data_IF_875429024456
#
_entry.id   IF_875429024456
#
_cell.length_a   1.000
_cell.length_b   1.000
_cell.length_c   1.000
_cell.angle_alpha   90.00
_cell.angle_beta   90.00
_cell.angle_gamma   90.00
#
_symmetry.space_group_name_H-M   'P 1'
#
loop_
_entity.id
_entity.type
_entity.pdbx_description
1 polymer ?
#
# COMPACT_ATOMS: atom_id res chain seq x y z
N UNK A 1 -13.21 -14.65 -31.23
CA UNK A 1 -13.24 -13.48 -30.18
C UNK A 1 -11.28 -12.82 -30.29
N UNK A 2 -10.72 -12.18 -30.32
CA UNK A 2 -9.54 -12.28 -30.37
C UNK A 2 -8.72 -12.11 -29.02
N UNK A 3 -7.81 -13.51 -28.93
CA UNK A 3 -7.00 -13.78 -27.96
C UNK A 3 -6.14 -12.68 -27.45
N UNK A 4 -5.55 -12.46 -26.31
CA UNK A 4 -4.41 -11.18 -26.05
C UNK A 4 -4.04 -12.57 -24.99
N UNK A 5 -2.42 -13.01 -25.06
CA UNK A 5 -1.42 -13.23 -23.89
C UNK A 5 -1.62 -12.41 -23.05
N UNK A 6 -1.02 -12.53 -21.46
CA UNK A 6 -0.53 -11.31 -20.44
C UNK A 6 0.57 -10.76 -20.99
N UNK A 7 1.30 -11.55 -21.27
CA UNK A 7 2.81 -10.35 -21.85
C UNK A 7 2.22 -9.34 -23.29
N UNK A 8 1.19 -9.70 -23.91
CA UNK A 8 0.88 -8.53 -24.91
C UNK A 8 -0.15 -7.53 -23.72
N UNK A 9 -0.53 -7.81 -22.92
CA UNK A 9 -2.01 -6.58 -22.27
C UNK A 9 -0.43 -6.11 -21.22
N UNK A 10 0.47 -6.53 -21.28
CA UNK A 10 1.44 -5.99 -19.94
C UNK A 10 2.82 -4.28 -20.89
N UNK A 11 2.20 -4.95 -22.35
CA UNK A 11 3.09 -4.09 -23.46
C UNK A 11 2.15 -2.58 -23.13
N UNK A 12 0.95 -2.77 -22.67
CA UNK A 12 -0.30 -1.37 -22.39
C UNK A 12 -0.83 -1.25 -21.17
N UNK A 13 0.41 -0.64 -20.64
CA UNK A 13 0.88 -0.12 -19.87
C UNK A 13 0.88 1.10 -18.79
N UNK A 14 0.98 1.90 -19.94
CA UNK A 14 0.26 3.73 -19.76
C UNK A 14 -0.78 4.06 -20.07
N UNK A 15 -0.80 5.84 -19.17
CA UNK A 15 -1.86 6.04 -19.62
C UNK A 15 -2.38 6.43 -21.04
N UNK A 16 -1.51 6.68 -21.53
CA UNK A 16 -2.15 6.64 -23.22
C UNK A 16 -2.75 5.02 -23.93
N UNK A 17 -2.46 4.44 -23.51
CA UNK A 17 -2.42 3.09 -23.81
C UNK A 17 -2.12 2.08 -22.50
N UNK A 18 -3.55 1.87 -21.98
CA UNK A 18 -3.81 1.15 -20.99
C UNK A 18 -4.86 -0.07 -21.25
N UNK A 19 -4.17 -1.38 -21.30
CA UNK A 19 -5.46 -2.12 -20.66
C UNK A 19 -5.01 -3.27 -19.22
N UNK A 20 -6.05 -3.83 -19.41
CA UNK A 20 -6.55 -4.82 -17.58
C UNK A 20 -7.02 -6.20 -18.26
N UNK A 21 -6.27 -7.16 -17.15
CA UNK A 21 -7.41 -7.86 -16.98
C UNK A 21 -8.58 -8.16 -16.19
N UNK A 22 -9.50 -8.19 -16.35
CA UNK A 22 -10.79 -8.34 -15.47
C UNK A 22 -11.49 -9.87 -15.94
N UNK A 23 -11.14 -10.78 -15.11
CA UNK A 23 -12.36 -12.39 -14.87
C UNK A 23 -11.88 -13.15 -16.18
N UNK A 24 -10.51 -13.02 -16.41
CA UNK A 24 -10.21 -13.97 -17.27
C UNK A 24 -10.62 -12.52 -19.11
N UNK A 25 -10.82 -11.97 -19.18
CA UNK A 25 -11.58 -10.46 -20.14
C UNK A 25 -10.63 -9.55 -20.39
N UNK A 26 -9.57 -9.53 -21.24
CA UNK A 26 -9.09 -8.15 -21.54
C UNK A 26 -9.93 -7.00 -22.12
N UNK A 27 -9.73 -5.98 -21.47
CA UNK A 27 -10.03 -4.71 -21.39
C UNK A 27 -9.32 -3.35 -21.77
N UNK A 28 -9.92 -2.53 -23.07
CA UNK A 28 -8.62 -1.43 -23.29
C UNK A 28 -9.21 -0.40 -22.74
N UNK A 29 -9.40 0.26 -21.58
CA UNK A 29 -9.61 1.26 -20.93
C UNK A 29 -9.08 2.24 -21.17
N UNK A 30 -8.21 2.28 -21.94
CA UNK A 30 -7.64 4.04 -22.52
C UNK A 30 -8.37 5.35 -22.81
N UNK A 31 -9.57 5.10 -23.41
CA UNK A 31 -10.73 5.58 -23.00
C UNK A 31 -11.59 5.94 -22.30
N UNK A 32 -11.25 4.95 -21.11
CA UNK A 32 -11.98 5.50 -19.75
C UNK A 32 -11.29 5.63 -18.48
N UNK A 33 -10.17 5.74 -19.12
CA UNK A 33 -9.23 6.38 -18.29
C UNK A 33 -9.85 7.81 -17.16
N UNK A 34 -10.25 8.63 -17.81
CA UNK A 34 -11.07 9.80 -17.54
C UNK A 34 -12.27 10.02 -16.91
N UNK A 35 -13.28 8.55 -16.92
CA UNK A 35 -14.34 8.73 -16.75
C UNK A 35 -14.49 7.42 -15.59
N UNK A 36 -12.88 6.89 -14.94
CA UNK A 36 -13.55 6.74 -14.00
C UNK A 36 -13.46 7.16 -12.35
N UNK A 37 -14.69 6.75 -11.63
CA UNK A 37 -15.04 7.45 -10.87
C UNK A 37 -14.19 7.76 -8.99
N UNK A 38 -13.41 6.57 -9.50
CA UNK A 38 -12.14 6.18 -8.36
C UNK A 38 -11.20 7.28 -8.59
N UNK A 39 -10.58 7.76 -9.80
CA UNK A 39 -9.62 8.76 -10.23
C UNK A 39 -8.93 7.59 -11.26
N UNK A 40 -7.96 8.05 -12.87
CA UNK A 40 -7.13 7.63 -13.04
C UNK A 40 -5.70 7.11 -12.58
N UNK A 41 -5.38 7.77 -11.35
CA UNK A 41 -4.24 7.06 -10.80
C UNK A 41 -4.25 5.25 -10.90
N UNK A 42 -5.40 4.90 -9.87
CA UNK A 42 -5.52 3.83 -9.60
C UNK A 42 -5.93 2.93 -10.98
N UNK A 43 -6.40 3.48 -11.92
CA UNK A 43 -6.62 2.54 -13.03
C UNK A 43 -4.33 2.07 -13.86
N UNK A 44 -3.54 3.46 -13.80
CA UNK A 44 -2.56 2.98 -14.13
C UNK A 44 -1.69 2.83 -13.06
N UNK A 45 -2.74 2.47 -12.29
CA UNK A 45 -1.63 1.15 -10.69
C UNK A 45 -1.55 -0.24 -11.28
N UNK A 46 -2.86 -0.48 -12.04
CA UNK A 46 -2.95 -1.80 -12.54
C UNK A 46 -2.76 -2.04 -13.59
N UNK A 47 -2.04 -1.01 -14.95
CA UNK A 47 -2.27 -0.95 -16.36
C UNK A 47 -1.32 -2.32 -16.70
N UNK A 48 -1.10 -2.54 -17.48
CA UNK A 48 -0.80 -3.93 -18.01
C UNK A 48 -1.13 -5.49 -17.44
N UNK A 49 -1.70 -5.25 -16.51
CA UNK A 49 -2.07 -6.49 -15.23
C UNK A 49 -3.39 -6.88 -15.42
N UNK A 50 -3.50 -8.06 -14.46
CA UNK A 50 -5.44 -8.81 -14.10
C UNK A 50 -5.17 -7.99 -12.78
N UNK A 51 -6.22 -7.19 -12.79
CA UNK A 51 -6.76 -6.38 -12.22
C UNK A 51 -7.98 -7.10 -11.28
N UNK A 52 -8.78 -8.28 -11.63
CA UNK A 52 -9.44 -8.92 -10.76
C UNK A 52 -9.49 -8.86 -9.67
N UNK A 53 -8.68 -8.81 -9.30
CA UNK A 53 -8.14 -8.93 -7.23
C UNK A 53 -8.59 -7.59 -6.60
N UNK A 54 -8.25 -6.23 -7.51
CA UNK A 54 -8.43 -5.09 -7.11
C UNK A 54 -9.19 -4.60 -7.78
N UNK A 55 -9.96 -4.95 -8.80
CA UNK A 55 -11.70 -4.55 -9.19
C UNK A 55 -12.53 -5.01 -8.10
N UNK A 56 -12.30 -6.08 -7.35
CA UNK A 56 -13.59 -7.04 -6.53
C UNK A 56 -13.46 -6.52 -5.30
N UNK A 57 -12.10 -6.41 -4.48
CA UNK A 57 -11.49 -5.76 -3.50
C UNK A 57 -12.59 -4.84 -3.33
N UNK A 58 -12.69 -3.69 -4.12
CA UNK A 58 -13.23 -2.18 -4.28
C UNK A 58 -14.54 -2.65 -3.86
N UNK A 59 -15.13 -3.91 -3.95
CA UNK A 59 -16.86 -3.98 -4.35
C UNK A 59 -17.37 -2.92 -5.32
N UNK A 60 -16.80 -2.81 -6.77
CA UNK A 60 -17.36 -2.47 -7.83
C UNK A 60 -18.76 -2.69 -7.76
N UNK A 61 -20.14 -2.30 -8.04
CA UNK A 61 -21.45 -2.31 -8.05
C UNK A 61 -21.57 -3.07 -9.81
N UNK A 62 -22.73 -3.72 -9.72
CA UNK A 62 -22.93 -4.13 -11.44
C UNK A 62 -22.67 -3.29 -12.83
N UNK A 63 -23.83 -1.78 -12.49
CA UNK A 63 -23.34 -0.49 -13.61
C UNK A 63 -22.02 -0.56 -13.77
N UNK A 64 -20.88 -0.64 -12.97
CA UNK A 64 -19.82 -0.17 -13.23
C UNK A 64 -19.28 -1.84 -14.24
N UNK A 65 -19.09 -2.41 -14.27
CA UNK A 65 -18.96 -3.70 -15.50
C UNK A 65 -19.83 -3.74 -16.46
N UNK A 66 -20.65 -2.96 -16.61
CA UNK A 66 -21.59 -2.96 -17.86
C UNK A 66 -20.79 -1.66 -18.54
N UNK A 67 -20.26 -0.70 -17.73
CA UNK A 67 -19.63 -0.07 -18.10
C UNK A 67 -18.53 -0.08 -18.70
N UNK A 68 -17.97 -1.18 -18.31
CA UNK A 68 -16.28 -2.25 -19.43
C UNK A 68 -17.04 -2.87 -20.53
N UNK A 69 -17.98 -3.16 -20.76
CA UNK A 69 -18.22 -3.66 -22.07
C UNK A 69 -17.96 -3.14 -23.80
N UNK A 70 -17.97 -2.01 -23.46
CA UNK A 70 -17.70 -1.28 -24.58
C UNK A 70 -15.95 -1.68 -25.06
N UNK A 71 -15.58 -1.36 -24.03
CA UNK A 71 -14.16 -1.57 -23.65
C UNK A 71 -13.32 -2.88 -23.90
N UNK A 72 -14.48 -4.03 -23.83
CA UNK A 72 -13.68 -5.50 -23.99
C UNK A 72 -13.47 -5.55 -25.72
N UNK A 73 -11.75 -5.90 -25.12
CA UNK A 73 -11.00 -6.08 -26.57
C UNK A 73 -11.18 -7.65 -26.95
N UNK A 74 -10.70 -8.43 -25.62
CA UNK A 74 -10.68 -10.08 -26.05
C UNK A 74 -10.47 -10.79 -24.97
N UNK A 75 -10.48 -12.20 -25.13
CA UNK A 75 -10.14 -13.21 -23.76
C UNK A 75 -8.76 -13.52 -23.62
N UNK A 76 -8.11 -13.55 -22.38
CA UNK A 76 -6.65 -14.76 -22.13
C UNK A 76 -6.95 -16.03 -22.57
N UNK A 77 -5.75 -16.36 -23.15
CA UNK A 77 -5.54 -18.35 -23.78
C UNK A 77 -5.90 -18.57 -22.21
N UNK A 78 -6.61 -19.97 -22.71
CA UNK A 78 -7.14 -20.97 -21.84
C UNK A 78 -6.06 -21.29 -20.93
N UNK A 79 -4.84 -21.41 -20.86
CA UNK A 79 -3.61 -21.95 -20.44
C UNK A 79 -2.99 -20.69 -19.09
N UNK A 80 -3.17 -19.28 -19.13
CA UNK A 80 -2.97 -18.51 -18.98
C UNK A 80 -4.63 -18.08 -18.14
N UNK A 81 -5.80 -18.64 -17.86
CA UNK A 81 -6.77 -17.67 -17.72
C UNK A 81 -6.61 -18.83 -15.82
N UNK A 82 -7.56 -18.02 -14.74
CA UNK A 82 -7.32 -18.49 -13.12
C UNK A 82 -8.78 -18.76 -13.31
N UNK A 83 -8.95 -19.83 -12.50
CA UNK A 83 -10.65 -20.08 -11.64
C UNK A 83 -11.30 -19.07 -11.13
N UNK A 84 -12.26 -18.98 -12.44
CA UNK A 84 -13.36 -17.85 -12.13
C UNK A 84 -13.92 -17.46 -10.63
N UNK A 85 -13.49 -16.56 -9.27
CA UNK A 85 -14.13 -16.97 -8.25
C UNK A 85 -14.95 -15.84 -8.38
N UNK A 86 -16.45 -16.51 -8.42
CA UNK A 86 -17.90 -15.61 -8.86
C UNK A 86 -18.06 -15.07 -7.52
N UNK A 87 -18.08 -13.87 -7.68
CA UNK A 87 -18.14 -12.88 -6.59
C UNK A 87 -19.72 -12.53 -6.58
N UNK A 88 -19.97 -12.70 -4.99
CA UNK A 88 -22.03 -11.97 -4.89
C UNK A 88 -21.45 -10.31 -4.96
N UNK A 89 -22.88 -10.14 -5.51
CA UNK A 89 -23.14 -8.68 -5.22
C UNK A 89 -24.24 -8.22 -4.60
N UNK A 90 -24.73 -7.08 -3.85
CA UNK A 90 -25.39 -6.77 -3.46
C UNK A 90 -26.58 -5.72 -4.42
N UNK A 91 -27.76 -5.39 -4.35
CA UNK A 91 -27.73 -4.03 -6.03
C UNK A 91 -28.53 -3.33 -4.68
N UNK A 92 -27.84 -2.17 -4.72
CA UNK A 92 -28.68 -0.65 -4.37
C UNK A 92 -29.43 0.57 -5.06
N UNK A 93 -30.32 0.84 -4.79
CA UNK A 93 -31.02 2.18 -5.55
C UNK A 93 -30.43 3.32 -5.27
N UNK A 94 -29.92 3.78 -6.42
CA UNK A 94 -28.92 5.37 -5.97
C UNK A 94 -29.96 6.50 -5.91
N UNK A 95 -29.66 7.22 -5.00
CA UNK A 95 -30.16 8.56 -4.61
C UNK A 95 -29.25 9.30 -5.13
N UNK A 96 -29.45 10.54 -6.05
CA UNK A 96 -28.38 11.74 -6.60
C UNK A 96 -28.41 12.72 -5.58
N UNK A 97 -27.15 13.20 -5.40
CA UNK A 97 -26.69 14.72 -5.59
C UNK A 97 -25.36 15.44 -6.34
N UNK A 98 -25.49 15.77 -7.14
CA UNK A 98 -24.58 16.56 -8.02
C UNK A 98 -24.32 17.88 -7.46
N UNK A 99 -22.96 18.14 -7.50
CA UNK A 99 -22.48 19.32 -8.05
C UNK A 99 -20.95 19.26 -8.71
N UNK A 100 -20.84 19.83 -9.70
CA UNK A 100 -19.84 20.36 -10.84
C UNK A 100 -18.89 20.91 -10.61
N UNK A 101 -17.76 20.98 -9.92
CA UNK A 101 -16.71 22.01 -10.92
C UNK A 101 -15.75 21.11 -11.41
N UNK A 102 -15.08 21.93 -12.75
CA UNK A 102 -14.27 21.57 -13.86
C UNK A 102 -13.30 22.08 -13.14
N UNK A 103 -11.75 21.64 -13.94
CA UNK A 103 -10.63 22.71 -13.66
C UNK A 103 -9.59 21.83 -14.82
N UNK A 104 -9.22 22.74 -15.97
CA UNK A 104 -9.16 22.28 -17.28
C UNK A 104 -7.22 21.46 -16.78
N UNK A 105 -6.83 20.77 -17.88
CA UNK A 105 -5.89 20.36 -17.52
C UNK A 105 -4.61 20.87 -19.12
N UNK A 106 -3.69 21.54 -18.21
CA UNK A 106 -2.57 22.63 -19.62
C UNK A 106 -1.56 20.71 -19.72
N UNK A 107 -1.86 20.78 -21.68
CA UNK A 107 -0.89 19.42 -21.79
C UNK A 107 0.79 19.77 -21.77
N UNK A 108 1.65 18.63 -21.68
CA UNK A 108 2.89 18.41 -21.21
C UNK A 108 4.13 19.22 -22.53
N UNK A 109 3.15 19.21 -23.34
CA UNK A 109 3.26 20.02 -25.25
C UNK A 109 3.39 21.50 -25.01
N UNK A 110 3.56 22.21 -23.92
CA UNK A 110 3.72 23.64 -23.99
C UNK A 110 5.06 23.79 -23.52
N UNK A 111 5.23 22.64 -22.69
CA UNK A 111 6.91 22.76 -22.40
C UNK A 111 8.25 22.84 -22.90
N UNK A 112 7.89 21.52 -24.24
CA UNK A 112 8.58 21.42 -25.53
C UNK A 112 8.90 22.60 -26.52
N UNK A 113 7.56 23.47 -26.67
CA UNK A 113 7.35 24.32 -27.52
C UNK A 113 8.74 25.67 -26.81
N UNK A 114 8.18 25.75 -25.72
CA UNK A 114 8.80 26.75 -25.15
C UNK A 114 10.41 26.85 -25.16
N UNK A 115 11.23 25.05 -24.53
CA UNK A 115 12.19 24.97 -25.07
C UNK A 115 13.01 25.41 -26.05
N UNK A 116 12.55 24.66 -27.34
CA UNK A 116 12.89 25.00 -28.69
C UNK A 116 12.93 26.35 -29.38
N UNK A 117 12.24 27.27 -28.82
CA UNK A 117 12.35 28.96 -28.44
C UNK A 117 13.57 29.35 -28.28
N UNK A 118 14.17 28.50 -26.76
CA UNK A 118 15.26 29.60 -26.52
C UNK A 118 17.21 29.06 -27.38
N UNK A 119 16.71 28.11 -27.76
CA UNK A 119 17.55 27.56 -28.96
C UNK A 119 17.86 28.29 -30.01
N UNK A 120 17.17 28.78 -30.66
CA UNK A 120 16.65 29.58 -31.78
C UNK A 120 17.48 30.90 -31.72
N UNK A 121 16.94 31.58 -29.89
CA UNK A 121 17.12 32.90 -29.83
C UNK A 121 18.46 33.45 -29.74
N UNK A 122 19.44 32.23 -29.15
CA UNK A 122 20.59 32.80 -29.31
C UNK A 122 21.54 32.78 -30.58
N UNK A 123 20.93 31.89 -31.26
CA UNK A 123 21.77 32.26 -32.93
C UNK A 123 21.57 33.49 -33.48
N UNK A 124 20.20 34.14 -33.51
CA UNK A 124 19.38 35.07 -33.94
C UNK A 124 20.41 36.48 -33.50
N UNK A 125 20.46 36.21 -32.10
CA UNK A 125 21.51 37.70 -31.05
C UNK A 125 22.73 37.44 -31.36
N UNK A 126 23.27 36.49 -31.96
CA UNK A 126 25.03 36.15 -32.11
C UNK A 126 24.72 36.77 -33.98
N UNK A 127 24.00 36.52 -34.69
CA UNK A 127 23.63 36.77 -36.01
C UNK A 127 23.64 38.40 -35.84
N UNK A 128 22.83 38.92 -35.35
CA UNK A 128 22.39 40.85 -35.09
C UNK A 128 23.82 40.85 -34.25
N UNK A 129 24.32 40.38 -33.36
CA UNK A 129 25.39 41.24 -32.93
C UNK A 129 26.67 41.38 -33.98
N UNK A 130 26.68 40.32 -35.07
CA UNK A 130 28.08 40.55 -35.60
C UNK A 130 27.61 41.12 -36.89
N UNK A 131 26.20 41.62 -37.32
CA UNK A 131 25.52 42.61 -38.00
C UNK A 131 26.09 43.74 -37.79
N UNK A 132 25.82 44.22 -36.75
CA UNK A 132 26.33 45.40 -36.10
C UNK A 132 26.86 46.00 -35.93
N UNK A 133 28.43 44.49 -35.67
CA UNK A 133 30.21 44.81 -35.32
C UNK A 133 30.86 45.18 -36.34
N UNK A 134 30.00 44.43 -37.62
CA UNK A 134 30.81 44.56 -39.14
C UNK A 134 30.43 44.92 -39.91
N UNK A 135 29.30 46.06 -40.05
CA UNK A 135 28.19 46.48 -40.85
C UNK A 135 28.34 45.87 -41.80
N UNK A 136 27.84 44.67 -41.90
CA UNK A 136 27.44 43.54 -42.99
C UNK A 136 25.82 43.68 -43.37
N UNK A 137 25.67 43.29 -44.62
CA UNK A 137 24.79 43.36 -44.94
C UNK A 137 23.50 42.14 -44.70
N UNK A 138 21.86 41.92 -44.53
CA UNK A 138 21.19 40.46 -44.17
C UNK A 138 21.83 39.58 -44.52
N UNK A 139 22.05 39.91 -46.20
CA UNK A 139 22.14 38.22 -46.91
C UNK A 139 23.47 37.55 -46.50
N UNK A 140 24.63 39.02 -46.42
CA UNK A 140 25.72 38.25 -46.16
C UNK A 140 25.88 37.25 -44.38
N UNK A 141 24.92 37.50 -44.06
CA UNK A 141 25.36 37.36 -42.49
C UNK A 141 24.59 35.82 -42.09
N UNK A 142 23.70 35.59 -43.34
CA UNK A 142 23.07 34.50 -43.34
C UNK A 142 23.80 33.19 -44.06
N UNK A 143 24.53 33.83 -44.75
CA UNK A 143 25.66 32.72 -46.00
C UNK A 143 26.58 32.14 -44.36
N UNK A 144 27.10 32.77 -43.36
CA UNK A 144 28.24 32.94 -42.28
C UNK A 144 27.35 32.08 -41.41
N UNK A 145 25.94 31.98 -41.03
CA UNK A 145 25.45 30.82 -40.20
C UNK A 145 25.32 30.00 -40.97
N UNK A 146 25.08 29.36 -42.26
CA UNK A 146 24.94 28.29 -42.53
C UNK A 146 26.17 27.59 -42.88
N UNK A 147 27.61 28.39 -42.67
CA UNK A 147 28.98 27.58 -43.02
C UNK A 147 29.65 27.61 -41.36
N UNK A 148 29.40 27.88 -40.27
CA UNK A 148 29.28 27.89 -38.79
C UNK A 148 29.18 26.65 -38.18
N UNK A 149 27.67 25.92 -38.89
CA UNK A 149 27.06 25.04 -38.20
C UNK A 149 28.06 23.62 -38.51
N UNK A 150 29.17 23.24 -39.25
CA UNK A 150 29.86 22.22 -39.61
C UNK A 150 31.78 22.67 -39.00
N UNK A 151 31.93 23.38 -38.43
CA UNK A 151 33.64 24.07 -37.90
C UNK A 151 33.43 24.09 -36.61
N UNK A 152 33.76 23.22 -35.74
CA UNK A 152 33.31 23.36 -33.88
C UNK A 152 35.18 22.90 -34.14
N UNK A 153 36.09 22.43 -34.26
CA UNK A 153 37.35 22.36 -34.33
C UNK A 153 38.45 23.42 -35.22
N UNK A 154 38.85 24.28 -34.84
CA UNK A 154 39.95 25.27 -34.25
C UNK A 154 40.10 26.52 -33.97
N UNK A 155 40.41 26.42 -32.83
CA UNK A 155 41.02 27.92 -32.06
C UNK A 155 41.80 28.80 -32.83
N UNK A 156 41.69 30.05 -33.06
CA UNK A 156 42.72 31.13 -33.65
C UNK A 156 43.80 31.46 -32.77
N UNK A 157 44.35 30.95 -32.79
CA UNK A 157 45.73 31.67 -32.39
C UNK A 157 45.90 32.96 -33.15
N UNK A 158 45.70 34.12 -32.49
CA UNK A 158 45.91 35.30 -32.33
C UNK A 158 45.27 36.11 -33.26
N UNK A 159 44.47 36.94 -32.32
CA UNK A 159 43.95 38.36 -32.69
C UNK A 159 43.51 39.13 -31.29
N UNK A 160 44.49 40.38 -31.43
CA UNK A 160 44.11 41.14 -30.32
C UNK A 160 43.01 41.86 -29.99
N UNK A 161 42.09 41.39 -29.05
CA UNK A 161 41.10 41.68 -28.85
C UNK A 161 40.87 41.98 -27.18
N UNK A 162 40.02 43.34 -26.93
CA UNK A 162 39.98 44.17 -25.99
C UNK A 162 39.07 43.12 -24.78
N UNK A 163 39.63 43.80 -23.02
CA UNK A 163 39.61 43.07 -22.14
C UNK A 163 38.29 42.33 -21.92
N UNK A 164 37.14 43.52 -22.44
CA UNK A 164 35.90 42.84 -22.05
C UNK A 164 35.20 41.90 -23.22
N UNK A 165 35.61 41.52 -23.88
CA UNK A 165 35.86 40.22 -24.87
C UNK A 165 36.41 39.07 -24.45
N UNK A 166 37.59 39.13 -23.97
CA UNK A 166 38.18 37.91 -23.08
C UNK A 166 37.44 37.47 -22.00
N UNK A 167 36.36 38.40 -21.08
CA UNK A 167 36.06 38.03 -20.16
C UNK A 167 34.53 36.98 -20.95
N UNK A 168 33.55 37.40 -21.45
CA UNK A 168 32.76 36.94 -21.81
C UNK A 168 32.80 35.78 -22.83
N UNK A 169 34.29 35.69 -23.47
CA UNK A 169 34.09 34.37 -24.27
C UNK A 169 34.85 33.16 -23.10
N UNK A 170 35.60 33.73 -22.14
CA UNK A 170 35.80 32.78 -20.90
C UNK A 170 34.29 32.32 -20.22
N UNK A 171 33.47 33.48 -19.83
CA UNK A 171 32.53 33.01 -19.71
C UNK A 171 31.31 31.97 -20.03
N UNK A 172 31.48 32.06 -21.18
CA UNK A 172 30.46 31.46 -22.50
C UNK A 172 31.49 29.83 -22.18
N UNK A 173 32.52 29.67 -22.28
CA UNK A 173 33.20 28.17 -22.45
C UNK A 173 33.22 27.65 -21.27
N UNK A 174 33.07 28.31 -20.23
CA UNK A 174 33.00 27.89 -18.91
C UNK A 174 31.37 27.57 -18.61
N UNK A 175 30.54 28.19 -18.89
CA UNK A 175 29.16 27.52 -18.96
C UNK A 175 29.07 26.17 -20.27
N UNK A 176 29.95 26.01 -21.06
CA UNK A 176 29.91 24.77 -21.85
C UNK A 176 30.59 23.62 -21.13
N UNK A 177 31.78 23.85 -20.80
CA UNK A 177 32.29 22.97 -19.88
C UNK A 177 31.52 22.88 -18.55
N UNK A 178 30.95 23.65 -17.84
CA UNK A 178 30.43 22.75 -17.01
C UNK A 178 29.13 22.20 -17.02
N UNK A 179 28.38 22.84 -17.96
CA UNK A 179 26.83 21.86 -18.67
C UNK A 179 27.30 20.18 -19.13
N UNK A 180 28.52 20.35 -19.79
CA UNK A 180 29.57 18.69 -20.35
C UNK A 180 29.48 18.52 -18.90
N UNK A 181 30.02 18.75 -18.46
CA UNK A 181 30.46 18.04 -17.34
C UNK A 181 29.31 17.68 -16.62
N UNK A 182 28.71 18.55 -16.25
CA UNK A 182 27.11 18.05 -15.28
C UNK A 182 26.06 17.33 -16.21
N UNK A 183 26.23 16.83 -17.58
CA UNK A 183 25.73 16.37 -18.01
C UNK A 183 25.96 14.68 -18.09
N UNK A 184 27.58 15.08 -18.24
CA UNK A 184 28.77 13.39 -17.92
C UNK A 184 28.47 13.05 -16.94
N UNK A 185 28.68 13.47 -15.80
CA UNK A 185 28.54 13.46 -14.81
C UNK A 185 26.91 12.40 -14.34
N UNK A 186 26.17 13.01 -14.65
CA UNK A 186 24.51 12.70 -14.52
C UNK A 186 24.65 11.44 -15.72
N UNK A 187 24.93 10.75 -16.30
CA UNK A 187 25.84 10.16 -17.64
C UNK A 187 26.23 8.93 -17.17
N UNK A 188 27.50 9.00 -16.24
CA UNK A 188 27.89 8.95 -15.57
C UNK A 188 28.09 7.84 -14.30
N UNK A 189 26.95 8.71 -13.49
CA UNK A 189 26.16 8.18 -12.72
C UNK A 189 25.00 7.34 -12.86
N UNK A 190 24.31 7.45 -13.79
CA UNK A 190 23.43 6.58 -14.32
C UNK A 190 23.74 5.66 -14.71
N UNK A 191 25.31 4.94 -15.48
CA UNK A 191 26.12 3.72 -15.44
C UNK A 191 26.65 2.96 -14.50
N UNK A 192 26.67 3.43 -13.40
CA UNK A 192 27.28 2.98 -12.30
C UNK A 192 25.83 2.98 -11.30
N UNK A 193 24.77 3.00 -11.18
CA UNK A 193 23.26 2.88 -10.98
C UNK A 193 22.50 1.31 -10.97
N UNK A 194 23.06 1.20 -12.27
CA UNK A 194 23.02 -0.10 -12.97
C UNK A 194 23.31 -1.37 -12.43
N UNK A 195 22.95 -1.80 -10.90
CA UNK A 195 23.48 -2.86 -9.97
C UNK A 195 22.56 -4.04 -9.92
N UNK A 196 22.26 -4.61 -10.98
CA UNK A 196 21.90 -6.06 -10.86
C UNK A 196 22.97 -6.83 -12.33
N UNK A 197 23.89 -7.73 -12.24
CA UNK A 197 23.89 -8.84 -11.52
C UNK A 197 25.47 -9.31 -11.49
N UNK A 198 25.57 -10.24 -10.96
CA UNK A 198 27.50 -11.14 -10.35
C UNK A 198 28.48 -10.75 -10.01
N UNK A 199 28.10 -10.98 -8.51
CA UNK A 199 29.16 -10.92 -8.00
C UNK A 199 29.17 -12.36 -7.55
N UNK A 200 29.28 -13.29 -8.52
CA UNK A 200 29.94 -14.84 -8.35
C UNK A 200 31.51 -14.91 -9.22
N UNK A 201 32.29 -15.36 -9.11
CA UNK A 201 33.69 -15.82 -8.98
C UNK A 201 34.56 -15.66 -8.33
N UNK A 202 34.96 -16.05 -6.58
CA UNK A 202 36.27 -16.12 -6.48
C UNK A 202 36.40 -17.72 -6.07
N UNK A 203 37.44 -18.27 -6.60
CA UNK A 203 38.37 -19.52 -6.85
C UNK A 203 38.26 -19.77 -5.19
N UNK A 204 37.66 -20.97 -4.86
CA UNK A 204 37.76 -21.49 -3.12
C UNK A 204 38.95 -22.13 -2.97
N UNK A 205 40.05 -21.56 -1.98
CA UNK A 205 40.94 -22.09 -1.64
C UNK A 205 40.84 -22.84 -0.33
N UNK A 206 40.99 -23.99 0.45
CA UNK A 206 40.47 -24.58 1.33
C UNK A 206 41.40 -24.65 2.20
N UNK A 207 41.65 -23.82 3.62
CA UNK A 207 42.84 -24.09 4.84
C UNK A 207 42.37 -26.09 5.67
N UNK A 208 43.42 -26.88 4.83
CA UNK A 208 43.19 -27.95 6.46
C UNK A 208 43.32 -27.80 7.33
N UNK A 209 42.46 -27.96 8.03
CA UNK A 209 42.52 -27.99 9.62
C UNK A 209 42.95 -29.41 9.97
N UNK A 210 42.91 -30.19 11.26
CA UNK A 210 43.42 -31.47 11.29
C UNK A 210 41.84 -32.40 11.79
N UNK A 211 40.94 -33.39 11.66
CA UNK A 211 40.09 -33.69 12.03
C UNK A 211 40.29 -34.68 13.63
N UNK A 212 39.77 -34.08 14.67
CA UNK A 212 38.44 -34.80 15.76
C UNK A 212 37.42 -33.96 16.29
N UNK A 213 36.45 -34.32 16.16
CA UNK A 213 35.29 -34.27 16.55
C UNK A 213 34.23 -34.42 16.08
N UNK A 214 34.33 -35.75 16.98
CA UNK A 214 32.60 -36.99 16.18
C UNK A 214 31.05 -35.79 16.80
N UNK A 215 30.72 -35.28 16.18
CA UNK A 215 29.65 -34.01 16.22
C UNK A 215 28.88 -35.48 15.72
N UNK A 216 28.21 -35.70 16.42
CA UNK A 216 26.79 -36.69 16.60
C UNK A 216 25.80 -35.69 15.38
N UNK A 217 25.46 -36.60 14.26
CA UNK A 217 24.83 -36.10 13.31
C UNK A 217 23.27 -35.90 13.85
N UNK A 218 22.82 -34.48 14.52
CA UNK A 218 21.35 -34.17 14.79
C UNK A 218 21.00 -34.58 13.06
N UNK A 219 20.39 -35.32 13.26
CA UNK A 219 19.15 -35.47 12.08
C UNK A 219 18.46 -34.23 11.78
N UNK A 220 19.15 -33.99 10.43
CA UNK A 220 18.43 -32.86 9.87
C UNK A 220 16.81 -32.79 9.68
N UNK A 221 16.08 -32.39 10.94
CA UNK A 221 14.59 -32.41 10.54
C UNK A 221 14.33 -31.78 9.71
N UNK A 222 13.61 -32.47 8.51
CA UNK A 222 13.18 -31.54 7.92
C UNK A 222 12.05 -30.86 8.02
N UNK A 223 12.27 -28.74 7.56
CA UNK A 223 11.63 -27.99 8.22
C UNK A 223 10.23 -28.53 8.03
N UNK A 224 9.35 -28.70 8.86
CA UNK A 224 7.90 -28.93 8.86
C UNK A 224 7.32 -27.36 7.64
N UNK A 225 6.30 -28.31 6.76
CA UNK A 225 5.55 -26.48 6.13
C UNK A 225 4.72 -25.54 7.44
N UNK A 226 4.75 -24.60 6.68
CA UNK A 226 4.40 -23.22 7.62
C UNK A 226 2.69 -24.01 7.70
N UNK A 227 1.74 -23.43 9.08
CA UNK A 227 0.35 -24.08 8.70
C UNK A 227 -0.42 -23.40 8.31
N UNK A 228 0.16 -21.69 7.76
CA UNK A 228 -0.76 -20.75 6.84
C UNK A 228 0.32 -21.10 5.47
N UNK A 229 -0.64 -20.53 4.54
CA UNK A 229 -0.21 -20.26 3.46
C UNK A 229 -0.85 -19.18 2.21
N UNK A 230 -0.21 -18.34 1.99
CA UNK A 230 -0.66 -17.26 1.76
C UNK A 230 -1.66 -17.11 0.24
N UNK A 231 -0.90 -18.47 -0.80
CA UNK A 231 -1.95 -18.53 -1.70
C UNK A 231 -3.25 -19.49 -1.49
N UNK A 232 -2.95 -20.49 -1.06
CA UNK A 232 -3.63 -21.94 -1.20
C UNK A 232 -4.22 -22.18 0.25
N UNK A 233 -5.47 -22.03 0.28
CA UNK A 233 -6.51 -22.40 1.64
C UNK A 233 -6.16 -23.79 1.98
N UNK A 234 -6.38 -23.56 3.00
CA UNK A 234 -6.32 -25.18 3.81
C UNK A 234 -7.22 -25.46 4.75
N UNK A 235 -7.74 -26.69 5.20
CA UNK A 235 -8.33 -26.59 6.53
C UNK A 235 -8.12 -26.65 7.68
N UNK A 236 -8.97 -26.19 8.27
CA UNK A 236 -8.88 -25.92 9.92
C UNK A 236 -9.84 -26.23 11.01
N UNK A 237 -9.32 -27.26 11.85
CA UNK A 237 -10.84 -27.62 12.13
C UNK A 237 -10.96 -26.80 13.83
N UNK A 238 -12.33 -26.65 14.05
CA UNK A 238 -12.70 -25.59 15.34
C UNK A 238 -12.76 -26.94 16.28
N UNK A 239 -11.65 -26.56 17.31
CA UNK A 239 -12.27 -27.16 18.46
C UNK A 239 -12.80 -26.69 19.85
N UNK A 240 -12.95 -25.16 19.52
CA UNK A 240 -13.98 -24.76 20.56
C UNK A 240 -14.77 -23.59 20.03
N UNK A 241 -15.87 -23.09 20.95
CA UNK A 241 -17.03 -21.80 20.52
C UNK A 241 -17.34 -22.05 21.69
N UNK A 242 -17.33 -20.52 22.35
CA UNK A 242 -18.08 -20.09 23.38
C UNK A 242 -18.92 -18.50 22.68
N UNK A 243 -19.80 -18.49 23.52
CA UNK A 243 -19.79 -17.19 23.60
C UNK A 243 -19.77 -16.08 24.57
N UNK A 244 -19.43 -15.00 24.13
CA UNK A 244 -18.51 -14.23 25.52
C UNK A 244 -19.42 -13.31 25.63
N UNK A 245 -20.00 -12.34 24.69
CA UNK A 245 -20.94 -11.23 24.83
C UNK A 245 -21.73 -11.60 23.46
N UNK A 246 -23.22 -10.77 23.86
CA UNK A 246 -24.43 -10.82 23.34
C UNK A 246 -24.24 -11.10 21.52
N UNK A 247 -24.02 -12.12 20.48
CA UNK A 247 -24.03 -12.45 19.25
C UNK A 247 -22.18 -12.14 19.05
N UNK A 248 -21.30 -12.42 19.70
CA UNK A 248 -19.97 -12.47 20.06
C UNK A 248 -19.41 -14.03 20.60
N UNK A 249 -18.85 -14.27 19.55
CA UNK A 249 -18.48 -15.78 19.91
C UNK A 249 -16.71 -15.97 19.93
N UNK A 250 -15.98 -16.46 20.86
CA UNK A 250 -14.33 -16.76 21.02
C UNK A 250 -14.45 -18.10 20.17
N UNK A 251 -13.78 -18.36 19.14
CA UNK A 251 -13.95 -19.72 18.16
C UNK A 251 -12.42 -19.74 18.25
N UNK A 252 -11.88 -21.21 18.27
CA UNK A 252 -10.66 -21.70 18.73
C UNK A 252 -10.59 -23.04 17.45
N UNK A 253 -9.73 -22.59 16.20
CA UNK A 253 -9.24 -23.70 15.28
C UNK A 253 -7.61 -24.24 15.35
N UNK A 254 -7.81 -25.50 15.58
CA UNK A 254 -6.44 -26.29 15.62
C UNK A 254 -5.33 -25.90 14.43
N UNK A 255 -4.21 -26.30 14.82
CA UNK A 255 -2.91 -26.13 13.78
C UNK A 255 -2.71 -27.34 13.41
N UNK A 256 -1.52 -27.94 12.28
CA UNK A 256 -2.06 -29.63 11.86
C UNK A 256 -1.21 -30.12 13.14
N UNK A 257 -0.53 -29.30 14.66
CA UNK A 257 0.50 -29.71 14.76
C UNK A 257 0.37 -28.57 16.13
N UNK A 258 0.09 -29.64 17.73
CA UNK A 258 0.10 -28.80 18.75
C UNK A 258 1.38 -27.69 19.01
N UNK A 259 2.29 -28.05 18.42
CA UNK A 259 3.54 -27.16 18.66
C UNK A 259 3.92 -25.88 17.58
N UNK A 260 3.36 -25.99 16.53
CA UNK A 260 3.56 -25.18 15.69
C UNK A 260 2.36 -23.62 16.28
N UNK A 261 3.60 -22.92 15.63
CA UNK A 261 2.93 -21.55 15.69
C UNK A 261 2.44 -20.72 14.63
N UNK A 262 1.55 -20.02 14.41
CA UNK A 262 0.30 -19.05 13.53
C UNK A 262 1.12 -18.63 12.39
N UNK A 263 2.24 -17.80 12.86
CA UNK A 263 3.06 -17.46 11.65
C UNK A 263 2.79 -16.42 10.73
N UNK A 264 1.54 -15.71 11.78
CA UNK A 264 0.85 -14.46 11.03
C UNK A 264 2.05 -13.12 11.68
N UNK A 265 2.74 -12.61 10.22
CA UNK A 265 3.21 -11.22 10.86
C UNK A 265 2.78 -10.15 11.51
N UNK A 266 2.87 -9.53 12.49
CA UNK A 266 1.72 -8.73 13.37
C UNK A 266 1.59 -7.48 12.19
N UNK A 267 0.11 -6.80 12.39
CA UNK A 267 -0.50 -6.22 11.46
C UNK A 267 -1.51 -7.10 10.63
N UNK A 268 -1.23 -8.02 10.36
CA UNK A 268 -1.66 -8.92 9.02
C UNK A 268 -2.57 -10.03 9.60
N UNK A 269 -3.83 -10.33 9.07
CA UNK A 269 -4.61 -10.93 9.13
C UNK A 269 -4.76 -12.35 8.45
N UNK A 270 -5.90 -13.09 8.28
CA UNK A 270 -6.22 -14.35 7.55
C UNK A 270 -7.58 -13.97 6.76
N UNK A 271 -8.02 -15.01 5.50
CA UNK A 271 -9.03 -15.01 5.02
C UNK A 271 -9.68 -15.98 5.35
N UNK A 272 -11.03 -16.12 5.93
CA UNK A 272 -11.32 -17.55 5.87
C UNK A 272 -12.62 -17.76 4.69
N UNK A 273 -12.68 -19.15 4.18
CA UNK A 273 -13.33 -19.32 3.05
C UNK A 273 -14.78 -20.62 3.58
N UNK A 274 -15.66 -20.29 2.71
CA UNK A 274 -16.91 -21.21 3.50
C UNK A 274 -17.80 -21.14 2.08
N UNK A 275 -18.54 -22.58 1.74
CA UNK A 275 -19.89 -22.22 0.76
C UNK A 275 -20.66 -22.20 1.68
N UNK A 276 -21.33 -21.38 1.29
CA UNK A 276 -23.33 -20.95 1.89
C UNK A 276 -24.00 -20.61 0.98
N UNK A 277 -25.16 -21.63 0.75
CA UNK A 277 -25.93 -21.49 0.10
C UNK A 277 -25.69 -21.44 -1.26
N UNK A 278 -24.33 -22.36 -1.44
CA UNK A 278 -23.81 -23.00 -3.03
C UNK A 278 -22.96 -21.86 -3.60
N UNK A 279 -22.99 -20.51 -2.55
CA UNK A 279 -21.65 -19.28 -3.27
C UNK A 279 -20.72 -19.86 -2.03
N UNK A 280 -19.74 -19.35 -2.64
CA UNK A 280 -18.35 -19.26 -2.00
C UNK A 280 -17.89 -17.97 -1.08
N UNK A 281 -17.94 -18.10 -0.21
CA UNK A 281 -18.19 -16.47 0.45
C UNK A 281 -16.54 -16.89 1.19
N UNK A 282 -15.83 -15.55 0.99
CA UNK A 282 -14.52 -15.06 1.75
C UNK A 282 -14.40 -13.54 2.58
N UNK A 283 -13.71 -13.93 3.74
CA UNK A 283 -13.79 -12.59 4.75
C UNK A 283 -12.72 -12.28 5.62
N UNK A 284 -11.93 -11.39 5.46
CA UNK A 284 -11.01 -11.53 6.90
C UNK A 284 -11.25 -11.21 8.00
N UNK A 285 -10.09 -11.88 9.06
CA UNK A 285 -10.51 -11.99 10.39
C UNK A 285 -8.70 -11.85 10.77
N UNK A 286 -8.69 -11.25 11.96
CA UNK A 286 -7.48 -10.52 12.42
C UNK A 286 -7.52 -11.81 13.86
N UNK A 287 -6.93 -12.65 14.17
CA UNK A 287 -6.66 -13.50 15.32
C UNK A 287 -6.10 -12.85 16.50
N UNK A 288 -6.74 -13.17 17.45
CA UNK A 288 -5.69 -12.46 18.38
C UNK A 288 -5.20 -13.54 19.38
N UNK A 289 -5.21 -14.81 18.72
CA UNK A 289 -3.74 -15.67 19.40
C UNK A 289 -2.50 -14.83 18.34
N UNK A 290 -1.40 -14.97 18.75
CA UNK A 290 0.00 -14.79 18.25
C UNK A 290 0.75 -15.95 18.08
N UNK A 291 2.06 -16.16 17.93
CA UNK A 291 3.31 -16.93 17.92
C UNK A 291 3.20 -18.02 19.24
N UNK A 292 2.70 -17.30 20.50
CA UNK A 292 3.35 -17.90 21.71
C UNK A 292 2.25 -18.92 22.07
N UNK A 293 1.06 -18.73 20.98
CA UNK A 293 -0.33 -19.60 21.59
C UNK A 293 0.07 -20.61 20.37
N UNK A 294 0.88 -21.84 20.78
CA UNK A 294 0.89 -22.85 19.89
C UNK A 294 0.12 -23.61 19.75
N UNK A 295 -0.67 -24.40 18.44
CA UNK A 295 -1.34 -25.13 17.90
C UNK A 295 -2.43 -24.71 17.76
N UNK A 296 -3.02 -23.49 17.96
CA UNK A 296 -4.26 -22.87 17.59
C UNK A 296 -4.30 -21.33 16.66
N UNK A 297 -5.40 -21.27 16.37
CA UNK A 297 -6.01 -19.90 16.31
C UNK A 297 -7.06 -19.74 16.66
N UNK A 298 -6.80 -18.13 17.12
CA UNK A 298 -8.29 -18.02 17.95
C UNK A 298 -8.44 -16.72 17.62
N UNK A 299 -10.04 -16.85 16.88
CA UNK A 299 -11.08 -15.57 16.56
C UNK A 299 -11.78 -15.09 17.42
N UNK A 300 -12.28 -13.60 17.17
CA UNK A 300 -13.28 -13.23 18.16
C UNK A 300 -14.23 -13.13 17.00
N UNK A 301 -15.42 -13.50 16.78
CA UNK A 301 -16.54 -13.31 15.61
C UNK A 301 -17.71 -12.49 16.54
N UNK A 302 -17.98 -11.68 15.70
CA UNK A 302 -19.51 -10.82 15.89
C UNK A 302 -20.36 -11.50 15.05
N UNK A 303 -21.49 -12.08 15.27
CA UNK A 303 -23.12 -12.28 14.24
C UNK A 303 -23.81 -11.21 13.72
N UNK A 304 -23.22 -11.10 12.81
CA UNK A 304 -24.22 -10.20 11.99
C UNK A 304 -25.71 -10.35 11.84
N UNK A 305 -26.96 -10.26 12.38
CA UNK A 305 -28.15 -11.14 11.58
C UNK A 305 -28.02 -11.22 9.66
N UNK A 306 -27.27 -9.65 8.84
CA UNK A 306 -27.29 -9.98 7.10
C UNK A 306 -25.75 -10.97 6.76
N UNK A 307 -25.03 -11.12 8.01
CA UNK A 307 -23.34 -11.55 7.79
C UNK A 307 -23.51 -12.95 7.25
N UNK A 308 -23.49 -13.30 6.33
CA UNK A 308 -23.09 -14.69 5.87
C UNK A 308 -22.18 -15.23 6.62
N UNK A 309 -20.66 -15.07 6.02
CA UNK A 309 -19.66 -15.84 7.16
C UNK A 309 -19.80 -15.44 8.91
N UNK A 310 -20.23 -14.65 9.21
CA UNK A 310 -20.75 -14.34 10.62
C UNK A 310 -21.53 -15.47 10.98
N UNK A 311 -22.81 -15.40 10.47
CA UNK A 311 -23.77 -16.79 10.91
C UNK A 311 -23.25 -18.32 10.49
N UNK A 312 -22.58 -18.28 9.49
CA UNK A 312 -21.85 -19.61 9.22
C UNK A 312 -21.25 -20.11 10.37
N UNK A 313 -20.17 -18.92 11.04
CA UNK A 313 -19.48 -19.57 11.95
C UNK A 313 -20.03 -19.72 13.47
N UNK A 314 -21.19 -19.03 13.61
CA UNK A 314 -22.00 -18.80 14.87
C UNK A 314 -22.47 -20.54 14.93
N UNK A 315 -22.91 -20.85 13.85
CA UNK A 315 -24.08 -21.98 13.53
C UNK A 315 -23.12 -23.30 13.24
N UNK A 316 -21.85 -22.93 13.04
CA UNK A 316 -20.61 -24.33 12.95
C UNK A 316 -20.65 -24.97 14.07
N UNK A 317 -20.42 -26.32 13.83
CA UNK A 317 -20.71 -27.53 14.89
C UNK A 317 -18.71 -27.43 15.43
N UNK A 318 -18.72 -28.14 16.12
CA UNK A 318 -17.25 -28.49 17.12
C UNK A 318 -16.57 -29.34 16.47
N UNK A 319 -16.11 -29.86 15.65
CA UNK A 319 -15.31 -30.71 14.06
C UNK A 319 -15.42 -30.22 13.13
N UNK A 320 -16.31 -29.37 12.66
CA UNK A 320 -16.15 -29.07 11.43
C UNK A 320 -15.08 -28.53 10.96
N UNK A 321 -14.46 -28.39 9.69
CA UNK A 321 -13.79 -27.43 9.43
C UNK A 321 -14.29 -26.35 8.45
N UNK A 322 -12.96 -24.84 8.29
CA UNK A 322 -13.20 -24.21 7.11
C UNK A 322 -11.75 -23.57 6.52
N UNK A 323 -11.93 -23.34 5.65
CA UNK A 323 -10.74 -23.10 5.11
C UNK A 323 -10.07 -21.76 5.56
N UNK A 324 -8.92 -21.39 5.27
CA UNK A 324 -8.47 -20.31 5.89
C UNK A 324 -6.81 -19.98 4.86
N UNK A 325 -6.64 -19.10 4.44
CA UNK A 325 -5.25 -18.63 4.13
C UNK A 325 -4.83 -17.59 4.09
N UNK A 326 -3.24 -17.46 4.38
CA UNK A 326 -2.58 -16.29 5.05
C UNK A 326 -1.37 -16.13 5.53
N UNK A 327 -0.46 -15.04 5.53
CA UNK A 327 -0.89 -13.79 5.81
C UNK A 327 -1.49 -13.27 4.62
N UNK A 328 -2.47 -11.97 5.11
CA UNK A 328 -2.89 -11.37 4.25
C UNK A 328 -3.08 -9.85 4.77
N UNK A 329 -3.09 -8.93 3.96
CA UNK A 329 -2.38 -7.55 4.62
C UNK A 329 -1.23 -6.24 4.42
N UNK A 330 -1.40 -5.14 4.06
CA UNK A 330 -0.16 -4.33 4.39
C UNK A 330 0.67 -4.21 4.83
N UNK A 331 -0.37 -3.67 6.00
CA UNK A 331 0.51 -3.75 7.68
C UNK A 331 1.43 -4.44 8.37
N UNK A 332 2.81 -3.87 7.93
CA UNK A 332 3.32 -5.00 9.20
C UNK A 332 4.30 -4.14 10.24
N UNK A 333 4.25 -4.47 11.58
CA UNK A 333 4.78 -3.90 12.65
C UNK A 333 6.43 -4.47 12.90
N UNK A 334 6.79 -3.46 13.33
CA UNK A 334 8.12 -3.69 13.80
C UNK A 334 8.48 -2.76 15.17
N UNK A 335 9.19 -2.55 15.84
CA UNK A 335 9.56 -1.98 17.08
C UNK A 335 10.26 -0.26 16.81
N UNK A 336 10.71 -0.31 15.30
CA UNK A 336 10.95 0.78 14.67
C UNK A 336 9.79 1.82 13.95
N UNK A 337 8.44 1.16 13.92
CA UNK A 337 7.67 1.35 13.31
C UNK A 337 6.95 3.28 13.73
N UNK A 338 6.91 2.78 14.83
CA UNK A 338 6.75 4.53 15.83
C UNK A 338 6.87 4.74 17.08
N UNK A 339 7.58 5.71 17.96
CA UNK A 339 7.33 5.70 19.08
C UNK A 339 6.07 6.21 19.51
N UNK A 340 5.00 6.43 18.99
CA UNK A 340 3.82 6.63 20.21
C UNK A 340 2.78 6.25 18.64
N UNK A 341 1.90 5.25 19.12
CA UNK A 341 0.80 4.47 18.69
C UNK A 341 -1.12 4.76 18.99
N UNK A 342 -1.36 5.87 18.13
CA UNK A 342 -2.89 5.86 18.82
C UNK A 342 -3.70 5.21 18.28
N UNK A 343 -4.24 5.01 18.87
CA UNK A 343 -5.34 3.87 18.12
C UNK A 343 -6.85 4.42 18.77
N UNK A 344 -7.52 3.82 17.33
CA UNK A 344 -9.33 3.89 18.31
C UNK A 344 -10.13 2.79 17.46
N UNK A 345 -10.55 2.01 17.81
CA UNK A 345 -11.66 0.71 17.59
C UNK A 345 -12.81 0.71 18.32
N UNK A 346 -13.53 0.09 17.13
CA UNK A 346 -14.85 0.34 17.56
C UNK A 346 -15.73 -1.41 17.77
N UNK A 347 -15.88 -2.37 19.00
CA UNK A 347 -16.33 -3.47 18.61
C UNK A 347 -15.66 -4.37 18.68
N UNK A 348 -15.55 -5.10 17.55
CA UNK A 348 -14.78 -6.54 16.93
C UNK A 348 -13.44 -5.80 15.93
N UNK A 349 -13.31 -4.34 15.96
CA UNK A 349 -12.48 -4.17 15.37
C UNK A 349 -11.04 -3.32 16.50
N UNK A 350 -11.44 -4.16 17.94
CA UNK A 350 -10.28 -3.88 18.66
C UNK A 350 -9.34 -5.40 18.38
N UNK A 351 -9.77 -6.37 17.29
CA UNK A 351 -8.41 -7.37 17.25
C UNK A 351 -7.35 -7.40 16.44
N UNK A 352 -7.49 -6.79 15.61
CA UNK A 352 -6.05 -5.69 14.90
C UNK A 352 -5.46 -5.03 16.13
N UNK A 353 -6.00 -4.33 16.71
CA UNK A 353 -5.11 -3.53 18.04
C UNK A 353 -4.95 -4.41 19.14
N UNK A 354 -5.58 -5.41 19.59
CA UNK A 354 -5.06 -6.89 20.27
C UNK A 354 -4.06 -7.12 20.01
N UNK A 355 -3.77 -7.49 18.16
CA UNK A 355 -2.63 -8.27 17.67
C UNK A 355 -1.42 -7.82 18.17
N UNK A 356 -1.62 -6.07 17.94
CA UNK A 356 -0.14 -5.08 18.37
C UNK A 356 -0.10 -4.79 19.45
N UNK A 357 -1.02 -4.75 20.35
CA UNK A 357 -0.80 -4.49 22.05
C UNK A 357 -0.09 -5.77 22.46
N UNK A 358 -0.54 -6.79 22.33
CA UNK A 358 0.13 -7.95 22.69
C UNK A 358 1.43 -8.05 21.60
N UNK A 359 1.72 -7.87 20.19
CA UNK A 359 2.95 -8.15 20.04
C UNK A 359 4.25 -7.14 20.69
N UNK A 360 3.75 -5.53 21.19
CA UNK A 360 4.68 -4.90 21.95
C UNK A 360 4.94 -5.31 23.31
N UNK A 361 3.65 -5.29 24.30
CA UNK A 361 3.62 -5.60 25.38
C UNK A 361 4.64 -6.66 25.74
N UNK A 362 4.31 -7.98 24.97
CA UNK A 362 4.87 -9.46 25.46
C UNK A 362 6.18 -9.42 25.12
N UNK A 363 6.73 -8.67 23.96
CA UNK A 363 7.94 -8.88 23.98
C UNK A 363 9.49 -7.72 24.60
N UNK A 364 9.60 -8.20 25.32
CA UNK A 364 10.66 -7.49 26.09
C UNK A 364 11.64 -6.89 25.57
N UNK A 365 12.32 -6.71 24.12
CA UNK A 365 12.90 -5.98 23.09
C UNK A 365 12.67 -4.96 23.04
N UNK A 366 11.23 -4.70 22.84
CA UNK A 366 10.51 -3.30 22.70
C UNK A 366 10.14 -2.70 24.15
N UNK A 367 11.04 -1.93 24.04
CA UNK A 367 10.84 -1.11 25.45
C UNK A 367 10.52 0.64 24.93
N UNK A 368 10.49 1.19 23.86
CA UNK A 368 10.31 2.37 23.19
C UNK A 368 8.84 2.74 22.69
N UNK A 369 8.59 1.82 22.60
CA UNK A 369 6.92 1.91 21.77
C UNK A 369 5.96 2.19 22.82
N UNK A 370 5.21 3.09 22.57
CA UNK A 370 4.04 3.55 23.57
C UNK A 370 3.10 3.49 22.60
N UNK A 371 1.74 3.03 23.64
CA UNK A 371 0.25 3.31 23.09
C UNK A 371 -0.93 3.65 23.58
N UNK A 372 -1.68 4.82 22.52
CA UNK A 372 -3.18 4.75 23.23
C UNK A 372 -4.10 4.53 22.89
N UNK A 373 -4.92 3.98 24.09
CA UNK A 373 -6.20 3.29 22.87
C UNK A 373 -7.37 4.23 23.28
N UNK A 374 -8.44 4.46 22.65
CA UNK A 374 -9.34 4.93 22.69
C UNK A 374 -10.60 4.04 22.46
N UNK A 375 -11.52 2.95 23.20
CA UNK A 375 -11.98 1.45 22.72
C UNK A 375 -13.48 2.23 22.98
N UNK A 376 -14.41 2.12 21.94
CA UNK A 376 -15.80 2.35 21.70
C UNK A 376 -16.58 1.39 21.55
N UNK A 377 -17.81 1.38 22.24
CA UNK A 377 -18.78 -0.01 22.33
C UNK A 377 -20.10 1.26 22.78
N UNK A 378 -20.96 -0.04 22.75
CA UNK A 378 -22.63 0.36 22.85
C UNK A 378 -22.63 0.52 24.56
N UNK A 379 -22.58 -0.36 25.32
CA UNK A 379 -22.68 -0.97 26.67
C UNK A 379 -21.46 -1.27 27.11
N UNK A 380 -21.14 -1.95 28.71
CA UNK A 380 -19.80 -1.78 29.25
C UNK A 380 -20.01 -3.88 29.02
N UNK A 381 -21.43 -4.44 28.63
CA UNK A 381 -20.84 -6.00 28.14
C UNK A 381 -20.62 -6.20 27.03
N UNK A 382 -20.65 -4.96 25.74
CA UNK A 382 -19.91 -5.57 25.02
C UNK A 382 -18.56 -4.79 24.97
N UNK A 383 -17.51 -4.74 25.87
CA UNK A 383 -16.14 -4.86 25.67
C UNK A 383 -15.53 -6.21 25.85
N UNK A 384 -15.02 -6.02 24.55
CA UNK A 384 -14.36 -6.98 24.36
C UNK A 384 -13.01 -7.38 25.38
N UNK A 385 -12.55 -8.44 25.44
CA UNK A 385 -10.92 -8.39 26.05
C UNK A 385 -10.57 -7.08 27.29
N UNK A 386 -11.71 -6.95 27.67
CA UNK A 386 -11.26 -6.09 28.99
C UNK A 386 -10.15 -6.29 29.38
N UNK A 387 -10.36 -7.91 30.64
CA UNK A 387 -9.62 -7.90 31.44
C UNK A 387 -8.11 -8.07 30.82
N UNK A 388 -8.17 -8.37 29.70
CA UNK A 388 -6.56 -8.67 29.12
C UNK A 388 -5.81 -6.98 28.70
N UNK A 389 -6.68 -6.43 28.29
CA UNK A 389 -6.08 -5.06 28.09
C UNK A 389 -5.98 -4.67 29.92
N UNK A 390 -7.09 -4.31 30.81
CA UNK A 390 -6.64 -3.49 31.63
C UNK A 390 -5.27 -4.53 32.46
N UNK A 391 -4.96 -5.77 32.02
CA UNK A 391 -3.97 -6.49 32.70
C UNK A 391 -2.53 -6.08 31.90
N UNK A 392 -2.73 -5.65 30.74
CA UNK A 392 -1.59 -4.78 30.43
C UNK A 392 -1.41 -3.70 30.72
N UNK A 393 -2.48 -2.78 30.65
CA UNK A 393 -2.29 -1.34 31.03
C UNK A 393 -2.13 -1.20 32.87
N UNK A 394 -2.20 -1.61 33.38
CA UNK A 394 -1.37 -2.32 34.68
C UNK A 394 -0.40 -2.72 34.65
N UNK A 395 0.18 -3.65 34.30
CA UNK A 395 1.50 -3.89 33.66
C UNK A 395 2.29 -3.33 32.86
N UNK A 396 2.03 -2.08 32.15
CA UNK A 396 3.09 -1.30 31.23
C UNK A 396 2.12 0.25 31.06
N UNK A 397 1.96 0.74 32.48
CA UNK A 397 1.42 1.86 33.22
C UNK A 397 2.45 3.38 32.18
N UNK A 398 3.38 3.20 31.69
CA UNK A 398 4.57 4.12 31.30
C UNK A 398 4.19 3.88 29.36
N UNK A 399 3.34 2.65 28.73
CA UNK A 399 3.61 2.24 27.70
C UNK A 399 2.24 2.15 26.99
N UNK A 400 1.78 1.93 27.86
CA UNK A 400 -0.05 1.42 27.24
C UNK A 400 -0.53 1.61 28.26
N UNK A 401 -1.70 2.96 27.29
CA UNK A 401 -3.22 3.69 28.17
C UNK A 401 -4.37 3.03 27.47
N UNK A 402 -5.41 2.90 27.76
CA UNK A 402 -6.69 2.63 27.40
C UNK A 402 -8.02 3.34 28.08
N UNK A 403 -8.54 4.07 27.16
CA UNK A 403 -9.81 4.87 27.36
C UNK A 403 -10.95 4.00 26.85
N UNK A 404 -12.39 3.57 27.73
CA UNK A 404 -13.22 3.43 26.68
C UNK A 404 -14.33 4.01 27.32
N UNK A 405 -15.25 4.22 26.08
CA UNK A 405 -16.32 4.93 25.46
C UNK A 405 -17.09 4.07 25.11
N UNK A 406 -18.61 4.75 26.18
CA UNK A 406 -19.89 3.84 25.74
C UNK A 406 -21.09 5.07 24.82
N UNK A 407 -21.57 4.31 23.98
CA UNK A 407 -22.79 5.48 23.78
C UNK A 407 -24.03 4.82 24.25
N UNK A 408 -24.30 4.17 24.91
CA UNK A 408 -25.32 3.78 25.99
C UNK A 408 -24.79 3.04 27.58
N UNK A 409 -24.03 3.40 28.57
CA UNK A 409 -23.26 3.64 29.53
C UNK A 409 -24.30 3.76 30.44
N UNK A 410 -24.65 2.59 31.17
CA UNK A 410 -25.52 2.47 32.98
C UNK A 410 -24.97 3.80 33.49
N UNK A 411 -25.86 4.02 34.56
CA UNK A 411 -25.56 4.73 35.40
C UNK A 411 -24.05 5.13 36.13
N UNK A 412 -23.80 3.58 36.76
CA UNK A 412 -22.65 3.25 37.20
C UNK A 412 -21.48 3.29 36.54
N UNK A 413 -21.89 3.96 34.69
CA UNK A 413 -20.45 3.87 34.09
C UNK A 413 -19.68 5.27 34.53
N UNK A 414 -18.02 4.97 35.07
CA UNK A 414 -17.02 5.86 34.96
C UNK A 414 -16.46 6.40 33.85
N UNK A 415 -16.61 6.10 32.99
CA UNK A 415 -15.57 6.33 31.40
C UNK A 415 -16.49 7.04 30.96
N UNK A 416 -16.00 7.19 29.43
CA UNK A 416 -16.51 8.33 28.46
C UNK A 416 -17.83 8.05 28.20
N UNK A 417 -18.96 9.09 27.77
CA UNK A 417 -20.23 8.40 27.48
C UNK A 417 -19.71 9.36 26.02
N UNK A 418 -21.27 8.69 25.21
CA UNK A 418 -21.21 9.37 23.48
C UNK A 418 -20.72 8.89 22.67
N UNK A 419 -19.98 9.36 22.07
CA UNK A 419 -19.45 9.00 21.14
C UNK A 419 -17.34 9.47 20.95
N UNK A 420 -16.86 8.83 20.53
CA UNK A 420 -15.19 9.02 20.38
C UNK A 420 -15.86 10.68 19.89
N UNK A 421 -14.73 11.94 20.78
CA UNK A 421 -14.45 12.85 19.80
C UNK A 421 -13.57 13.41 19.60
N UNK A 422 -13.54 14.94 18.56
CA UNK A 422 -11.76 15.14 18.57
C UNK A 422 -11.74 16.09 19.65
N UNK A 423 -12.35 16.19 20.75
CA UNK A 423 -11.76 16.30 22.32
C UNK A 423 -10.87 14.90 22.92
N UNK A 424 -11.46 14.13 22.82
CA UNK A 424 -11.29 12.91 23.34
C UNK A 424 -10.02 12.19 23.00
N UNK A 425 -9.93 12.17 21.09
CA UNK A 425 -8.51 12.12 20.27
C UNK A 425 -7.75 12.88 20.94
N UNK A 426 -7.55 14.15 21.08
CA UNK A 426 -6.54 15.19 21.51
C UNK A 426 -6.16 15.40 23.00
N UNK A 427 -7.05 14.90 23.67
CA UNK A 427 -6.64 14.44 24.90
C UNK A 427 -6.20 13.20 25.43
N UNK A 428 -6.27 11.97 24.46
CA UNK A 428 -5.60 10.82 25.01
C UNK A 428 -4.46 10.66 24.01
N UNK A 429 -4.78 10.75 22.88
CA UNK A 429 -3.96 9.93 22.23
C UNK A 429 -2.44 10.87 21.59
N UNK A 430 -1.35 10.47 20.79
CA UNK A 430 -0.59 10.94 20.28
C UNK A 430 -1.24 12.17 19.00
N UNK A 431 -0.45 13.42 19.34
CA UNK A 431 -0.67 14.15 17.92
C UNK A 431 -0.06 14.19 16.81
N UNK A 432 -0.43 14.93 15.93
CA UNK A 432 0.28 14.38 14.33
C UNK A 432 1.35 14.34 14.48
N UNK A 433 2.54 13.93 13.76
CA UNK A 433 3.92 13.81 13.68
C UNK A 433 4.68 13.06 13.17
N UNK A 434 6.07 12.89 12.57
CA UNK A 434 6.39 12.02 12.09
C UNK A 434 6.95 10.61 12.76
N UNK A 435 6.83 10.61 14.10
CA UNK A 435 7.04 9.53 14.73
C UNK A 435 6.60 8.96 15.50
N UNK A 436 4.76 9.46 15.68
CA UNK A 436 3.28 8.98 15.76
C UNK A 436 2.73 8.42 14.37
N UNK A 437 1.75 7.25 14.91
CA UNK A 437 1.24 6.36 13.96
C UNK A 437 -0.15 6.88 14.42
N UNK A 438 -1.65 6.36 13.96
CA UNK A 438 -2.97 6.51 14.16
C UNK A 438 -3.43 4.52 13.58
N UNK A 439 -3.89 3.88 14.61
CA UNK A 439 -5.00 2.70 13.59
C UNK A 439 -6.07 3.48 13.86
N UNK A 440 -7.04 2.78 12.78
CA UNK A 440 -8.61 2.68 12.65
C UNK A 440 -8.86 1.57 12.78
N UNK A 441 -10.19 1.02 13.06
CA UNK A 441 -10.37 -0.15 12.82
C UNK A 441 -12.00 -0.11 13.26
N UNK A 442 -13.19 -0.51 13.02
CA UNK A 442 -14.58 -0.55 13.42
C UNK A 442 -15.44 -0.35 12.73
N UNK A 443 -16.97 0.04 12.51
CA UNK A 443 -17.62 0.08 11.62
C UNK A 443 -18.34 1.27 11.21
N UNK A 444 -18.34 0.78 9.45
CA UNK A 444 -17.75 2.10 8.63
C UNK A 444 -18.23 3.65 8.93
N UNK A 445 -19.57 3.69 9.45
CA UNK A 445 -19.69 5.61 10.23
C UNK A 445 -19.13 5.82 11.23
N UNK A 446 -18.14 5.24 11.81
CA UNK A 446 -17.33 5.07 12.91
C UNK A 446 -16.00 5.67 12.44
N UNK A 447 -15.70 4.44 11.46
CA UNK A 447 -14.58 5.14 10.59
C UNK A 447 -14.58 6.47 9.86
N UNK A 448 -15.75 6.50 9.29
CA UNK A 448 -15.97 7.29 8.42
C UNK A 448 -15.49 9.26 9.46
N UNK A 449 -16.45 8.68 10.18
CA UNK A 449 -16.04 10.33 11.11
C UNK A 449 -14.80 10.77 12.09
N UNK A 450 -14.24 9.29 12.59
CA UNK A 450 -12.63 9.08 12.54
C UNK A 450 -11.82 9.95 11.58
N UNK A 451 -11.78 9.32 10.43
CA UNK A 451 -11.38 10.01 9.01
C UNK A 451 -10.98 11.46 9.06
N UNK A 452 -12.46 12.22 9.37
CA UNK A 452 -12.49 13.46 9.37
C UNK A 452 -12.11 14.23 10.84
N UNK A 453 -12.35 13.77 11.78
CA UNK A 453 -11.77 13.89 13.08
C UNK A 453 -10.15 14.28 12.88
N UNK A 454 -9.71 12.97 12.45
CA UNK A 454 -8.25 12.98 12.28
C UNK A 454 -7.52 14.16 11.06
N UNK A 455 -8.21 14.18 10.12
CA UNK A 455 -7.57 15.49 9.07
C UNK A 455 -7.82 16.60 9.80
N UNK A 456 -8.73 16.82 10.20
CA UNK A 456 -9.45 18.34 11.49
C UNK A 456 -7.85 18.59 12.07
N UNK A 457 -7.92 17.46 13.19
CA UNK A 457 -6.35 17.16 14.25
C UNK A 457 -5.06 17.45 13.09
N UNK A 458 -4.55 17.50 11.77
CA UNK A 458 -3.66 17.35 11.31
C UNK A 458 -3.12 15.87 10.57
N UNK A 459 -3.17 15.42 11.18
CA UNK A 459 -3.12 14.10 10.36
C UNK A 459 -3.38 13.89 9.06
N UNK A 460 -2.42 13.21 7.89
CA UNK A 460 -2.35 13.13 6.68
C UNK A 460 -2.84 11.33 6.71
N UNK A 461 -4.05 11.62 6.21
CA UNK A 461 -4.83 10.21 5.46
C UNK A 461 -4.34 9.15 4.32
N UNK A 462 -4.68 8.06 4.71
CA UNK A 462 -4.32 7.19 3.69
C UNK A 462 -4.66 7.47 2.30
N UNK A 463 -4.21 7.00 1.61
CA UNK A 463 -4.71 7.10 0.01
C UNK A 463 -6.04 5.71 0.03
N UNK A 464 -6.39 5.29 -1.14
CA UNK A 464 -7.53 4.46 -1.04
C UNK A 464 -7.32 2.93 -0.47
N UNK A 465 -6.09 2.52 -0.44
CA UNK A 465 -5.64 1.60 0.23
C UNK A 465 -4.60 1.76 1.24
N UNK A 466 -4.65 2.09 2.54
CA UNK A 466 -3.27 1.84 3.40
C UNK A 466 -2.07 1.13 3.14
N UNK A 467 -1.10 2.32 3.32
CA UNK A 467 -0.02 1.46 3.34
C UNK A 467 0.56 1.82 4.83
N UNK A 468 1.65 0.88 4.74
CA UNK A 468 1.87 0.25 6.09
C UNK A 468 3.07 1.65 6.79
N UNK A 469 3.37 2.67 5.69
CA UNK A 469 4.45 3.63 5.81
C UNK A 469 2.96 5.07 6.13
N UNK A 470 1.61 4.88 6.24
CA UNK A 470 1.33 5.97 6.27
C UNK A 470 1.58 6.14 7.15
N UNK A 471 1.02 7.58 7.83
CA UNK A 471 0.75 8.44 9.22
C UNK A 471 -0.96 7.72 9.93
N UNK A 472 -1.35 7.45 9.08
CA UNK A 472 -2.92 6.70 9.62
C UNK A 472 -2.92 5.69 8.66
N UNK A 473 -3.43 4.32 9.68
CA UNK A 473 -3.61 3.34 9.05
C UNK A 473 -5.50 2.74 9.18
N UNK A 474 -5.55 2.60 8.30
CA UNK A 474 -7.26 1.68 8.56
C UNK A 474 -7.08 -0.05 7.97
N UNK A 475 -7.54 -0.61 8.95
CA UNK A 475 -7.76 -1.93 9.26
C UNK A 475 -8.63 -2.48 8.23
#
# INVERSE_FOLDING_TARGET
>A
MATFTLEQVQKHNTADDLWIVLHNKVYNITKYLEDHPGGKEILIEVAGTDATEAFEEIGHSDEAREQLEPYFVGDLPSEEQTEAVEIYRPNYQQVSQSAVINVKKTSPWGFLRTASKLGLGGLVVTAIVTVYKRGMTPSQALQVVQHSALSFTQLPRGADLNNASHFWLGAGLASIVQFSATLGLGLWASTKLDVQQEFTHYASHRPSKPAHLMHLLKTATIPRPKPLDPRQWRPFTMTQKTEIAPNVYHIIFSLPNPDDILGLPTGQHIALRATINGTSVARSYTPISNNNDRGRIELLVKAYPQGAMTQHLAQMKIGNTIEIRGPKGAMQYSPRYAKHIGMIAGGTGITPMYQLIRAICEDPTDTDTCISLLYANNTEEDILLRAELEAFARNHPDRFQVHYVLSRPDDGWTGYRGFVSAELIQKHLPVAGPDNKMLLCGPPPMVGAMKKALLDLGWTMPGAVAKAGDQVFLF
#
